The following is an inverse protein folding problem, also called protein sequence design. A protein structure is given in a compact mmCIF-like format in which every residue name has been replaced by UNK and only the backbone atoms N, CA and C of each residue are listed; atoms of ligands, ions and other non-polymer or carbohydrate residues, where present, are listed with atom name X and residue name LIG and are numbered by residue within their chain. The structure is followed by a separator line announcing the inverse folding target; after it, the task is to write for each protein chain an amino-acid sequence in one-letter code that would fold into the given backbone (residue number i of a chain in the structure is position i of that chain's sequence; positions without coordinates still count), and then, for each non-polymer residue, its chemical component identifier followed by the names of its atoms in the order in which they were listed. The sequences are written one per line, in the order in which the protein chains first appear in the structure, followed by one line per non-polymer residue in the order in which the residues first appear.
data_IF_934453921472
#
_entry.id   IF_934453921472
#
_cell.length_a   1.000
_cell.length_b   1.000
_cell.length_c   1.000
_cell.angle_alpha   90.00
_cell.angle_beta   90.00
_cell.angle_gamma   90.00
#
_symmetry.space_group_name_H-M   'P 1'
#
loop_
_entity.id
_entity.type
_entity.pdbx_description
1 polymer ?
#
# COMPACT_ATOMS: atom_id res chain seq x y z
N UNK A 1 16.68 22.87 77.71
CA UNK A 1 15.86 21.57 77.45
C UNK A 1 17.41 20.80 77.11
N UNK A 2 17.75 20.15 78.24
CA UNK A 2 16.98 18.54 78.52
C UNK A 2 16.95 17.46 77.85
N UNK A 3 17.46 16.37 77.58
CA UNK A 3 18.71 15.78 77.02
C UNK A 3 18.53 14.36 76.81
N UNK A 4 19.64 13.78 76.24
CA UNK A 4 20.65 13.01 76.82
C UNK A 4 21.47 12.03 75.23
N UNK A 5 22.40 12.28 75.75
CA UNK A 5 23.68 11.23 76.30
C UNK A 5 23.12 9.60 75.66
N UNK A 6 24.33 9.02 75.21
CA UNK A 6 25.98 8.71 75.60
C UNK A 6 26.89 8.23 74.33
N UNK A 7 27.99 7.68 74.33
CA UNK A 7 29.09 7.37 74.47
C UNK A 7 28.70 5.97 74.67
N UNK A 8 30.11 5.77 74.39
CA UNK A 8 31.56 5.09 74.41
C UNK A 8 31.73 3.82 73.51
N UNK A 9 33.21 4.70 72.25
CA UNK A 9 34.66 4.57 72.20
C UNK A 9 35.09 2.99 72.68
N UNK A 10 36.47 3.05 71.88
CA UNK A 10 37.36 2.29 71.85
C UNK A 10 37.19 1.14 70.88
N UNK A 11 37.93 0.50 70.22
CA UNK A 11 39.71 0.81 69.88
C UNK A 11 40.70 0.22 68.80
N UNK A 12 41.79 0.76 69.14
CA UNK A 12 43.04 0.05 68.44
C UNK A 12 43.32 -0.27 66.59
N UNK A 13 44.35 -0.18 66.73
CA UNK A 13 44.83 0.14 65.26
C UNK A 13 45.72 -1.45 65.04
N UNK A 14 45.58 -1.78 63.68
CA UNK A 14 46.68 -2.30 63.17
C UNK A 14 46.81 -2.39 61.96
N UNK A 15 48.39 -2.08 61.29
CA UNK A 15 48.85 -2.13 60.18
C UNK A 15 48.96 -3.78 59.60
N UNK A 16 48.17 -3.54 58.20
CA UNK A 16 47.88 -4.92 57.68
C UNK A 16 48.29 -4.79 56.11
N UNK A 17 48.92 -5.89 55.44
CA UNK A 17 49.51 -5.83 54.51
C UNK A 17 48.64 -5.78 53.35
N UNK A 18 49.31 -5.95 52.29
CA UNK A 18 48.26 -5.90 50.82
C UNK A 18 48.44 -7.49 50.54
N UNK A 19 47.29 -8.05 50.41
CA UNK A 19 46.96 -9.74 49.52
C UNK A 19 46.30 -9.20 48.04
N UNK A 20 47.19 -9.75 47.09
CA UNK A 20 47.03 -9.28 45.92
C UNK A 20 45.80 -10.72 46.03
N UNK A 21 44.30 -10.37 45.59
CA UNK A 21 43.35 -10.96 45.28
C UNK A 21 43.09 -10.99 43.63
N UNK A 22 44.09 -11.64 43.02
CA UNK A 22 43.44 -11.84 41.76
C UNK A 22 42.02 -11.93 41.59
N UNK A 23 41.00 -10.70 40.80
CA UNK A 23 40.08 -11.03 40.35
C UNK A 23 40.16 -11.95 39.16
N UNK A 24 39.23 -12.83 39.42
CA UNK A 24 38.71 -13.63 37.97
C UNK A 24 37.84 -12.61 37.16
N UNK A 25 38.62 -12.57 36.31
CA UNK A 25 37.90 -11.95 34.75
C UNK A 25 36.86 -12.07 34.72
N UNK A 26 35.50 -11.30 34.81
CA UNK A 26 34.54 -11.36 34.50
C UNK A 26 34.18 -11.20 33.03
N UNK A 27 34.10 -12.14 33.00
CA UNK A 27 33.84 -13.13 30.94
C UNK A 27 32.51 -11.78 30.66
N UNK A 28 32.77 -10.83 30.47
CA UNK A 28 31.38 -10.61 29.44
C UNK A 28 31.78 -11.24 28.00
N UNK A 29 30.44 -11.79 28.47
CA UNK A 29 29.38 -12.66 28.03
C UNK A 29 28.58 -13.59 28.55
N UNK A 30 27.66 -12.08 28.90
CA UNK A 30 26.19 -12.50 28.88
C UNK A 30 25.53 -12.73 27.27
N UNK A 31 25.82 -13.97 27.01
CA UNK A 31 25.49 -14.18 25.37
C UNK A 31 23.63 -13.91 25.60
N UNK A 32 23.08 -13.94 24.14
CA UNK A 32 21.44 -13.79 24.38
C UNK A 32 20.92 -15.18 24.64
N UNK A 33 20.12 -15.30 25.75
CA UNK A 33 20.09 -16.30 26.77
C UNK A 33 18.28 -17.28 26.16
N UNK A 34 17.98 -16.38 25.31
CA UNK A 34 16.74 -17.36 24.30
C UNK A 34 16.93 -16.29 22.78
N UNK A 35 16.76 -17.75 22.12
CA UNK A 35 16.68 -16.90 20.59
C UNK A 35 15.03 -17.80 20.52
N UNK A 36 14.28 -17.00 19.85
CA UNK A 36 12.78 -17.89 19.59
C UNK A 36 12.16 -17.53 17.80
N UNK A 37 11.49 -18.69 17.54
CA UNK A 37 10.84 -18.61 16.42
C UNK A 37 9.73 -18.69 16.28
N UNK A 38 8.75 -17.84 16.15
CA UNK A 38 7.39 -18.18 15.97
C UNK A 38 6.91 -18.16 14.39
N UNK A 39 6.55 -19.34 13.98
CA UNK A 39 6.29 -19.05 12.77
C UNK A 39 4.38 -19.39 12.72
N UNK A 40 3.80 -18.36 12.91
CA UNK A 40 2.43 -18.55 12.64
C UNK A 40 1.86 -18.77 11.51
N UNK A 41 2.80 -18.34 10.29
CA UNK A 41 2.42 -18.94 9.16
C UNK A 41 2.15 -19.83 8.41
N UNK A 42 3.20 -21.19 9.16
CA UNK A 42 4.07 -22.70 8.78
C UNK A 42 4.73 -22.22 7.22
N UNK A 43 5.17 -20.89 6.96
CA UNK A 43 5.60 -20.82 5.66
C UNK A 43 7.63 -20.85 5.77
N UNK A 44 7.91 -21.14 7.15
CA UNK A 44 9.03 -21.40 7.23
C UNK A 44 9.65 -22.66 7.45
N UNK A 45 11.05 -23.37 6.63
CA UNK A 45 11.64 -24.37 6.00
C UNK A 45 11.74 -24.72 7.71
N UNK A 46 12.05 -26.44 8.46
CA UNK A 46 12.57 -26.53 9.37
C UNK A 46 14.48 -26.16 9.49
N UNK A 47 14.86 -26.05 7.93
CA UNK A 47 16.36 -25.36 7.64
C UNK A 47 16.24 -23.84 7.96
N UNK A 48 15.31 -23.34 7.70
CA UNK A 48 15.59 -21.60 7.76
C UNK A 48 14.90 -21.77 9.40
N UNK A 49 14.53 -22.22 9.95
CA UNK A 49 14.40 -21.65 11.44
C UNK A 49 15.73 -22.24 12.73
N UNK A 50 16.13 -22.78 11.79
CA UNK A 50 17.54 -23.37 12.29
C UNK A 50 18.32 -22.29 12.12
N UNK A 51 18.68 -22.22 10.92
CA UNK A 51 19.13 -21.28 10.51
C UNK A 51 19.11 -19.62 11.52
N UNK A 52 18.27 -19.50 11.76
CA UNK A 52 17.98 -18.31 12.59
C UNK A 52 18.45 -18.58 14.11
N UNK A 53 17.93 -19.54 14.37
CA UNK A 53 18.16 -20.26 15.37
C UNK A 53 19.84 -20.54 16.02
N UNK A 54 20.64 -20.75 14.72
CA UNK A 54 22.12 -21.04 14.60
C UNK A 54 23.04 -19.62 14.52
N UNK A 55 22.70 -18.62 14.16
CA UNK A 55 23.36 -17.88 13.29
C UNK A 55 22.72 -16.49 14.18
N UNK A 56 21.49 -16.52 15.29
CA UNK A 56 21.21 -15.22 16.05
C UNK A 56 22.55 -15.16 16.82
N UNK A 57 22.56 -16.13 17.88
CA UNK A 57 23.77 -16.11 18.72
C UNK A 57 25.40 -15.84 18.63
N UNK A 58 25.39 -15.96 16.95
CA UNK A 58 26.54 -15.59 16.63
C UNK A 58 26.63 -13.79 15.98
N UNK A 59 25.89 -13.10 15.89
CA UNK A 59 25.57 -11.77 15.93
C UNK A 59 25.76 -11.17 17.19
N UNK A 60 27.17 -9.55 16.63
CA UNK A 60 27.52 -8.91 17.96
C UNK A 60 26.49 -7.92 18.55
N UNK A 61 25.84 -8.61 18.89
CA UNK A 61 24.09 -7.66 19.37
C UNK A 61 24.52 -6.79 20.66
N UNK A 62 23.79 -5.63 20.91
CA UNK A 62 24.05 -4.83 22.31
C UNK A 62 23.96 -6.19 23.67
N UNK A 63 24.85 -5.54 24.81
CA UNK A 63 25.08 -6.41 25.60
C UNK A 63 23.87 -6.17 26.62
N UNK A 64 22.83 -5.56 26.76
CA UNK A 64 20.96 -5.08 26.70
C UNK A 64 19.98 -6.33 26.10
N UNK A 65 20.72 -6.53 24.97
CA UNK A 65 19.58 -7.79 24.41
C UNK A 65 19.75 -9.16 24.89
N UNK A 66 18.76 -9.86 25.82
CA UNK A 66 19.02 -10.79 26.69
C UNK A 66 18.22 -11.90 25.80
N UNK A 67 16.59 -11.26 24.84
CA UNK A 67 16.03 -12.15 23.92
C UNK A 67 15.64 -11.52 22.98
N UNK A 68 15.91 -12.88 21.94
CA UNK A 68 15.28 -12.35 20.00
C UNK A 68 14.18 -13.09 19.59
N UNK A 69 13.05 -12.23 19.51
CA UNK A 69 11.93 -13.37 19.29
C UNK A 69 11.81 -12.56 17.42
N UNK A 70 11.42 -13.56 16.63
CA UNK A 70 11.42 -13.85 15.64
C UNK A 70 9.95 -14.60 15.07
N UNK A 71 9.18 -13.72 14.34
CA UNK A 71 7.25 -13.42 14.60
C UNK A 71 7.13 -13.42 13.18
N UNK A 72 7.00 -15.15 12.55
CA UNK A 72 5.97 -14.69 10.96
C UNK A 72 4.52 -14.61 11.46
N UNK A 73 3.81 -13.52 11.13
CA UNK A 73 2.25 -13.80 10.48
C UNK A 73 1.72 -13.69 9.57
N UNK A 74 1.09 -14.87 8.93
CA UNK A 74 0.38 -15.37 8.20
C UNK A 74 -0.84 -13.66 7.43
N UNK A 75 -1.54 -13.03 8.82
CA UNK A 75 -1.75 -12.02 8.51
C UNK A 75 -1.96 -11.10 9.40
N UNK A 76 -2.02 -9.50 8.66
CA UNK A 76 -1.74 -8.70 10.03
C UNK A 76 -2.75 -7.23 9.64
N UNK A 77 -2.21 -6.13 10.51
CA UNK A 77 -3.16 -4.69 10.32
C UNK A 77 -2.21 -3.80 9.38
N UNK A 78 -2.50 -3.01 8.27
CA UNK A 78 -1.81 -2.19 7.93
C UNK A 78 -0.62 -1.39 8.39
N UNK A 79 -0.91 -1.38 9.97
CA UNK A 79 0.06 -0.83 11.12
C UNK A 79 0.40 -2.07 11.76
N UNK A 80 1.45 -2.99 11.21
CA UNK A 80 2.14 -4.02 11.82
C UNK A 80 2.68 -3.54 13.27
N UNK A 81 2.70 -2.91 13.69
CA UNK A 81 3.05 -2.30 15.26
C UNK A 81 2.26 -2.48 16.12
N UNK A 82 0.62 -2.84 15.68
CA UNK A 82 -0.69 -2.55 16.30
C UNK A 82 -0.93 -4.52 16.31
N UNK A 83 -0.58 -5.21 15.35
CA UNK A 83 -0.40 -6.22 15.43
C UNK A 83 0.53 -7.25 15.93
N UNK A 84 2.08 -6.55 16.17
CA UNK A 84 2.76 -7.16 17.19
C UNK A 84 2.43 -6.71 18.54
N UNK A 85 1.97 -5.53 18.93
CA UNK A 85 1.94 -5.22 20.40
C UNK A 85 0.40 -5.86 21.02
N UNK A 86 -0.95 -6.28 20.04
CA UNK A 86 -1.55 -6.97 20.07
C UNK A 86 -1.57 -8.53 20.45
N UNK A 87 -0.48 -9.37 19.65
CA UNK A 87 0.30 -10.68 20.29
C UNK A 87 0.76 -10.29 21.44
N UNK A 88 1.66 -9.48 21.09
CA UNK A 88 2.43 -9.76 22.69
C UNK A 88 0.89 -9.58 23.97
N UNK A 89 0.42 -8.47 23.80
CA UNK A 89 -0.80 -8.12 25.20
C UNK A 89 -1.57 -9.58 25.33
N UNK A 90 -1.66 -10.25 24.62
CA UNK A 90 -2.54 -11.66 24.27
C UNK A 90 -2.14 -12.83 24.61
N UNK A 91 -1.20 -12.97 24.03
CA UNK A 91 -0.83 -14.74 23.42
C UNK A 91 0.82 -14.81 23.93
N UNK A 92 1.84 -13.22 23.70
CA UNK A 92 2.88 -13.60 24.68
C UNK A 92 3.11 -12.58 25.41
N UNK A 93 2.49 -12.29 26.74
CA UNK A 93 2.60 -11.23 27.59
C UNK A 93 3.99 -11.10 28.63
N UNK A 94 5.18 -11.97 28.34
CA UNK A 94 6.50 -12.01 28.74
C UNK A 94 6.98 -11.01 27.18
N UNK A 95 6.60 -10.70 26.05
CA UNK A 95 7.12 -9.46 25.16
C UNK A 95 7.14 -8.69 25.91
N UNK A 96 5.76 -7.98 26.87
CA UNK A 96 5.50 -6.93 26.89
C UNK A 96 5.99 -6.64 28.37
N UNK A 97 6.36 -5.17 28.82
CA UNK A 97 6.85 -4.74 30.09
C UNK A 97 6.27 -4.97 31.79
N UNK A 98 6.43 -5.10 32.62
CA UNK A 98 5.39 -5.28 33.57
C UNK A 98 4.57 -4.43 33.76
N UNK A 99 4.80 -2.98 33.61
CA UNK A 99 3.65 -1.81 33.72
C UNK A 99 2.70 -1.67 32.22
N UNK A 100 3.30 -2.66 31.48
CA UNK A 100 2.05 -2.79 29.97
C UNK A 100 2.08 -1.68 29.25
N UNK A 101 2.98 -0.68 29.26
CA UNK A 101 3.19 0.62 28.50
C UNK A 101 4.46 0.15 27.32
N UNK A 102 5.50 -0.67 27.69
CA UNK A 102 6.69 -0.88 26.78
C UNK A 102 7.09 -2.39 26.25
N UNK A 103 7.57 -2.60 25.73
CA UNK A 103 8.07 -4.01 25.39
C UNK A 103 9.29 -4.32 26.19
N UNK A 104 9.49 -5.93 26.86
CA UNK A 104 10.07 -6.17 27.80
C UNK A 104 11.37 -5.92 27.65
N UNK A 105 12.10 -5.34 28.81
CA UNK A 105 13.48 -4.65 29.22
C UNK A 105 14.67 -6.33 28.66
N UNK A 106 15.05 -5.80 27.40
CA UNK A 106 16.07 -6.70 26.79
C UNK A 106 15.55 -7.31 25.81
N UNK A 107 14.32 -7.34 25.76
CA UNK A 107 13.88 -7.71 24.33
C UNK A 107 14.23 -7.06 22.92
N UNK A 108 14.59 -8.08 21.70
CA UNK A 108 14.25 -7.71 20.41
C UNK A 108 13.50 -8.35 19.59
N UNK A 109 12.36 -7.77 19.12
CA UNK A 109 11.39 -8.17 18.56
C UNK A 109 11.49 -8.19 16.41
N UNK A 110 11.57 -8.91 15.52
CA UNK A 110 11.98 -9.01 14.60
C UNK A 110 10.28 -9.67 13.89
N UNK A 111 9.51 -8.98 13.29
CA UNK A 111 8.15 -9.51 12.97
C UNK A 111 8.14 -8.97 11.45
N UNK A 112 7.08 -9.79 10.99
CA UNK A 112 7.50 -10.18 9.38
C UNK A 112 5.36 -10.60 8.99
N UNK A 113 5.02 -10.06 8.13
CA UNK A 113 3.45 -9.90 7.82
C UNK A 113 3.29 -10.10 6.71
N UNK A 114 2.48 -11.06 5.90
CA UNK A 114 2.41 -12.10 4.95
C UNK A 114 1.21 -10.92 3.94
N UNK A 115 0.39 -10.78 4.87
CA UNK A 115 -1.11 -9.99 4.06
C UNK A 115 -1.69 -8.97 5.46
N UNK A 116 -1.39 -7.39 4.94
CA UNK A 116 -0.43 -6.79 4.00
C UNK A 116 1.09 -7.22 4.37
N UNK A 117 1.85 -7.49 3.12
CA UNK A 117 3.32 -7.85 3.43
C UNK A 117 4.12 -6.68 3.86
N UNK A 118 4.36 -6.49 5.59
CA UNK A 118 5.11 -5.57 6.27
C UNK A 118 6.18 -6.26 7.07
N UNK A 119 7.06 -5.76 7.16
CA UNK A 119 8.23 -5.53 8.25
C UNK A 119 8.62 -4.89 9.14
N UNK A 120 8.98 -5.47 10.37
CA UNK A 120 9.17 -4.56 11.62
C UNK A 120 10.01 -4.90 13.03
N UNK A 121 10.74 -4.26 13.45
CA UNK A 121 11.84 -4.45 14.70
C UNK A 121 11.39 -3.33 15.66
N UNK A 122 11.63 -4.33 16.65
CA UNK A 122 11.07 -3.85 17.89
C UNK A 122 12.18 -4.34 19.12
N UNK A 123 12.57 -3.37 20.17
CA UNK A 123 13.13 -3.54 21.50
C UNK A 123 12.28 -3.14 22.52
N UNK A 124 12.67 -3.32 24.15
CA UNK A 124 12.71 -3.21 25.44
C UNK A 124 13.53 -1.34 25.04
N UNK A 125 13.40 -0.44 25.40
CA UNK A 125 14.21 0.70 26.04
C UNK A 125 15.78 0.96 25.87
N UNK A 126 16.03 -0.09 27.03
CA UNK A 126 17.39 -0.74 26.79
C UNK A 126 17.62 -0.36 25.76
N UNK A 127 17.52 -1.52 24.95
CA UNK A 127 17.87 -2.38 23.91
C UNK A 127 17.67 -1.45 22.82
N UNK A 128 16.69 -0.43 22.49
CA UNK A 128 16.61 0.42 21.76
C UNK A 128 17.89 1.81 21.69
N UNK A 129 18.16 2.46 23.09
CA UNK A 129 18.99 2.80 23.27
C UNK A 129 20.09 2.32 22.48
N UNK A 130 20.98 1.98 23.64
CA UNK A 130 21.72 1.04 23.05
C UNK A 130 22.58 0.66 21.98
N UNK A 131 21.11 0.01 21.17
CA UNK A 131 21.55 0.27 19.53
C UNK A 131 21.74 1.37 18.21
N UNK A 132 21.15 2.65 19.31
CA UNK A 132 20.99 3.74 19.02
C UNK A 132 19.85 3.71 17.88
N UNK A 133 18.46 3.64 18.26
CA UNK A 133 17.09 3.04 16.94
C UNK A 133 16.40 3.79 16.56
N UNK A 134 16.86 5.16 17.51
CA UNK A 134 16.06 6.46 17.11
C UNK A 134 17.19 7.92 16.58
N UNK A 135 18.26 7.38 16.57
CA UNK A 135 19.40 8.82 15.50
C UNK A 135 18.76 8.32 14.16
N UNK A 136 18.59 9.28 14.02
CA UNK A 136 18.17 10.13 12.31
C UNK A 136 18.78 9.19 11.34
N UNK A 137 17.57 8.43 10.53
CA UNK A 137 17.78 7.40 9.58
C UNK A 137 18.48 5.94 10.23
N UNK A 138 18.17 5.79 11.43
CA UNK A 138 18.72 4.50 11.81
C UNK A 138 17.83 3.28 11.54
N UNK A 139 16.35 3.81 12.34
CA UNK A 139 15.18 2.52 12.10
C UNK A 139 15.05 2.27 10.48
N UNK A 140 15.00 3.60 9.54
CA UNK A 140 14.66 3.55 8.43
C UNK A 140 15.89 2.44 7.71
N UNK A 141 17.28 2.59 7.99
CA UNK A 141 18.76 1.68 7.54
C UNK A 141 18.35 0.69 7.78
N UNK A 142 17.83 0.02 9.48
CA UNK A 142 17.63 -1.43 9.65
C UNK A 142 16.28 -2.18 9.05
N UNK A 143 15.19 -1.29 8.64
CA UNK A 143 14.25 -1.90 8.20
C UNK A 143 14.40 -1.91 6.27
N UNK A 144 15.71 -0.93 5.76
CA UNK A 144 15.89 -1.48 4.69
C UNK A 144 17.40 -2.24 3.96
N UNK A 145 17.72 -3.11 5.51
CA UNK A 145 18.47 -4.33 5.27
C UNK A 145 17.78 -5.31 4.98
N UNK A 146 16.64 -5.67 5.55
CA UNK A 146 15.78 -6.54 5.69
C UNK A 146 14.65 -6.26 4.35
N UNK A 147 14.68 -5.23 3.29
CA UNK A 147 14.00 -5.83 2.41
C UNK A 147 13.95 -6.38 1.44
N UNK A 148 15.52 -6.12 0.80
CA UNK A 148 15.93 -6.85 -0.27
C UNK A 148 16.03 -8.47 0.00
N UNK A 149 16.04 -9.03 1.00
CA UNK A 149 15.61 -10.93 1.07
C UNK A 149 14.46 -11.05 1.09
N UNK A 150 13.12 -10.00 1.71
CA UNK A 150 12.02 -10.86 1.88
C UNK A 150 11.53 -10.21 0.66
N UNK A 151 11.88 -9.31 -0.24
CA UNK A 151 11.05 -9.09 -1.50
C UNK A 151 11.66 -10.19 -2.50
N UNK A 152 12.87 -10.72 -2.34
CA UNK A 152 13.50 -11.89 -3.10
C UNK A 152 12.62 -13.29 -2.56
N UNK A 153 11.95 -13.71 -1.53
CA UNK A 153 10.84 -14.69 -0.78
C UNK A 153 11.81 -15.05 0.17
N UNK A 154 12.49 -14.91 0.24
CA UNK A 154 14.05 -15.00 1.74
C UNK A 154 13.57 -14.64 3.33
N UNK A 155 12.05 -15.10 3.32
CA UNK A 155 11.78 -14.72 4.92
C UNK A 155 13.17 -14.87 5.93
N UNK A 156 13.79 -16.22 5.68
CA UNK A 156 14.23 -16.27 7.26
C UNK A 156 15.45 -15.32 6.69
N UNK A 157 16.19 -15.01 5.77
CA UNK A 157 17.32 -13.69 5.52
C UNK A 157 16.94 -12.53 5.92
N UNK A 158 15.85 -12.27 5.43
CA UNK A 158 15.15 -11.02 6.10
C UNK A 158 15.34 -10.86 7.30
N UNK A 159 14.65 -11.84 8.33
CA UNK A 159 14.12 -11.66 9.37
C UNK A 159 15.77 -11.59 10.19
N UNK A 160 16.82 -12.76 9.72
CA UNK A 160 18.51 -12.23 10.36
C UNK A 160 19.25 -11.03 9.90
N UNK A 161 18.33 -10.43 8.70
CA UNK A 161 19.14 -9.04 8.20
C UNK A 161 18.44 -7.99 9.46
N UNK A 162 17.35 -7.89 9.19
CA UNK A 162 16.99 -7.21 10.75
C UNK A 162 17.80 -7.26 11.79
N UNK A 163 17.63 -8.44 12.50
CA UNK A 163 18.81 -8.77 13.51
C UNK A 163 20.65 -8.05 13.54
N UNK A 164 20.69 -8.52 12.30
CA UNK A 164 22.40 -7.96 12.05
C UNK A 164 22.40 -6.00 11.94
N UNK A 165 21.20 -6.11 11.29
CA UNK A 165 21.53 -4.45 10.67
C UNK A 165 21.44 -3.91 12.51
N UNK A 166 20.60 -4.39 13.72
CA UNK A 166 20.44 -3.36 15.21
C UNK A 166 21.75 -3.97 15.59
N UNK A 167 22.58 -4.68 15.35
CA UNK A 167 24.05 -4.80 15.67
C UNK A 167 24.99 -3.92 15.30
N UNK A 168 24.50 -3.48 13.64
CA UNK A 168 25.73 -3.12 13.24
C UNK A 168 24.99 -1.09 13.42
N UNK A 169 26.10 -0.20 13.26
CA UNK A 169 25.93 1.01 13.38
C UNK A 169 26.28 2.22 12.37
N UNK A 170 26.09 0.98 11.72
CA UNK A 170 26.48 1.88 9.85
C UNK A 170 24.77 1.78 9.00
N UNK A 171 23.95 0.67 9.48
CA UNK A 171 23.01 0.65 9.01
C UNK A 171 22.07 2.25 9.52
N UNK A 172 22.17 2.94 8.90
CA UNK A 172 22.13 4.35 8.52
C UNK A 172 21.13 4.49 7.00
N UNK A 173 19.86 5.14 6.93
CA UNK A 173 19.67 5.89 5.57
C UNK A 173 20.06 7.22 5.78
N UNK A 174 21.09 7.22 4.24
CA UNK A 174 21.43 8.98 4.25
C UNK A 174 20.61 10.07 3.47
N UNK A 175 19.69 10.52 4.15
CA UNK A 175 18.56 11.62 3.61
C UNK A 175 19.36 12.17 2.60
N UNK A 176 18.08 12.17 1.61
CA UNK A 176 18.27 12.96 -0.07
C UNK A 176 17.63 14.81 0.72
N UNK A 177 18.81 15.44 0.93
CA UNK A 177 17.95 16.78 0.85
C UNK A 177 16.38 17.43 0.71
N UNK A 178 15.39 17.21 1.05
CA UNK A 178 14.37 18.43 0.64
C UNK A 178 13.28 18.12 2.14
N UNK A 179 12.90 19.56 1.96
CA UNK A 179 12.62 20.54 2.69
C UNK A 179 11.00 19.95 4.18
N UNK A 180 11.42 20.43 5.31
CA UNK A 180 11.26 20.60 6.28
C UNK A 180 9.29 20.64 6.48
N UNK A 181 8.61 20.75 5.71
CA UNK A 181 6.86 20.66 5.48
C UNK A 181 6.15 19.59 5.53
N UNK A 182 6.80 18.27 5.23
CA UNK A 182 5.98 16.77 4.70
C UNK A 182 5.44 16.14 5.86
N UNK A 183 6.21 16.53 7.05
CA UNK A 183 6.32 15.83 8.26
C UNK A 183 4.84 16.11 9.12
N UNK A 184 4.27 16.88 8.90
CA UNK A 184 2.85 17.19 9.68
C UNK A 184 1.38 16.89 9.31
N UNK A 185 1.06 15.98 8.09
CA UNK A 185 -0.44 15.62 7.53
C UNK A 185 -0.87 14.43 8.20
N UNK A 186 0.01 13.56 9.38
CA UNK A 186 -1.22 12.35 10.08
C UNK A 186 -1.11 12.38 11.08
N UNK A 187 -2.10 13.58 11.69
CA UNK A 187 -2.60 13.57 12.72
C UNK A 187 -3.57 14.24 12.86
N UNK A 188 -4.81 13.68 13.22
CA UNK A 188 -6.14 14.01 14.21
C UNK A 188 -7.51 13.13 13.51
N UNK A 189 -8.17 12.16 14.12
CA UNK A 189 -8.90 12.32 15.57
C UNK A 189 -9.72 10.98 15.42
N UNK A 190 -10.19 10.07 16.33
CA UNK A 190 -10.54 10.17 17.57
C UNK A 190 -9.99 9.13 18.80
N UNK A 191 -10.32 9.49 19.77
CA UNK A 191 -10.46 8.94 20.71
C UNK A 191 -11.80 8.32 21.75
N UNK A 192 -11.97 6.73 22.13
CA UNK A 192 -12.77 6.31 23.09
C UNK A 192 -12.06 4.98 23.45
N UNK A 193 -11.72 4.64 24.88
CA UNK A 193 -12.21 3.64 25.51
C UNK A 193 -11.80 2.06 25.52
N UNK A 194 -11.05 1.97 26.49
CA UNK A 194 -10.53 0.59 26.44
C UNK A 194 -11.59 -0.40 26.67
N UNK A 195 -10.55 -1.65 26.81
CA UNK A 195 -11.15 -3.30 27.17
C UNK A 195 -11.69 -4.02 25.99
N UNK A 196 -11.88 -3.64 24.28
CA UNK A 196 -12.33 -4.25 23.38
C UNK A 196 -12.26 -4.30 22.11
N UNK A 197 -10.54 -4.22 21.58
CA UNK A 197 -10.02 -3.70 20.90
C UNK A 197 -9.99 -5.13 19.18
N UNK A 198 -10.03 -6.19 20.20
CA UNK A 198 -10.19 -7.19 19.10
C UNK A 198 -11.24 -7.79 18.68
N UNK A 199 -12.77 -7.03 19.43
CA UNK A 199 -14.05 -7.34 19.20
C UNK A 199 -14.28 -6.08 18.28
N UNK A 200 -13.86 -4.91 18.89
CA UNK A 200 -14.17 -4.04 18.09
C UNK A 200 -13.42 -3.75 16.49
N UNK A 201 -11.94 -4.22 16.46
CA UNK A 201 -11.98 -4.45 15.19
C UNK A 201 -12.92 -4.87 14.18
N UNK A 202 -12.76 -6.20 14.68
CA UNK A 202 -13.77 -7.28 13.73
C UNK A 202 -15.11 -6.38 13.64
N UNK A 203 -15.53 -5.89 14.89
CA UNK A 203 -17.30 -4.91 14.64
C UNK A 203 -16.92 -3.73 13.33
N UNK A 204 -15.93 -3.02 13.69
CA UNK A 204 -15.71 -1.76 12.88
C UNK A 204 -15.68 -2.38 11.54
N UNK A 205 -14.72 -3.37 11.17
CA UNK A 205 -14.42 -3.76 9.53
C UNK A 205 -15.48 -4.45 9.01
N UNK A 206 -16.63 -5.31 10.11
CA UNK A 206 -17.79 -5.94 9.73
C UNK A 206 -18.95 -4.45 9.60
N UNK A 207 -18.51 -3.30 10.34
CA UNK A 207 -20.02 -2.36 10.28
C UNK A 207 -19.59 -1.54 8.70
N UNK A 208 -18.09 -1.20 8.63
CA UNK A 208 -17.90 -0.60 7.50
C UNK A 208 -18.53 -1.33 6.42
N UNK A 209 -18.30 -3.03 6.12
CA UNK A 209 -18.56 -3.31 5.42
C UNK A 209 -19.92 -3.81 4.66
N UNK A 210 -20.88 -3.57 6.25
CA UNK A 210 -22.29 -4.27 6.53
C UNK A 210 -22.71 -2.40 5.58
N UNK A 211 -22.45 -1.35 5.85
CA UNK A 211 -22.65 0.00 5.29
C UNK A 211 -21.88 0.12 3.98
N UNK A 212 -21.00 -0.42 3.98
CA UNK A 212 -20.90 -0.53 2.58
C UNK A 212 -21.78 -1.54 1.31
N UNK A 213 -22.16 -2.69 2.65
CA UNK A 213 -23.29 -3.35 1.46
C UNK A 213 -24.28 -3.03 1.24
N UNK A 214 -25.08 -2.32 2.08
CA UNK A 214 -26.15 -1.78 2.24
C UNK A 214 -25.87 -0.21 1.28
N UNK A 215 -25.34 0.58 1.11
CA UNK A 215 -24.77 1.66 0.32
C UNK A 215 -24.91 0.89 -1.57
N UNK A 216 -24.27 -0.26 -1.82
CA UNK A 216 -24.33 -0.89 -2.18
C UNK A 216 -25.64 -1.52 -3.29
N UNK A 217 -26.14 -2.01 -2.42
CA UNK A 217 -28.00 -2.98 -2.47
C UNK A 217 -28.22 -1.77 -2.74
N UNK A 218 -28.35 -0.30 -2.21
CA UNK A 218 -29.22 0.67 -2.65
C UNK A 218 -29.09 1.34 -3.83
N UNK A 219 -27.64 1.03 -4.17
CA UNK A 219 -27.48 1.67 -5.68
C UNK A 219 -28.16 0.61 -6.72
N UNK A 220 -27.89 -0.68 -6.05
CA UNK A 220 -28.31 -1.66 -7.28
C UNK A 220 -29.82 -1.71 -7.53
N UNK A 221 -30.84 -1.72 -6.11
CA UNK A 221 -32.18 -1.54 -6.16
C UNK A 221 -32.44 0.18 -7.12
N UNK A 222 -31.81 0.99 -7.18
CA UNK A 222 -31.98 2.61 -7.57
C UNK A 222 -32.16 1.66 -9.59
N UNK A 223 -30.80 1.85 -9.80
CA UNK A 223 -30.50 1.57 -11.18
C UNK A 223 -30.42 0.64 -11.40
N UNK A 224 -30.40 -0.96 -10.88
CA UNK A 224 -30.85 -1.94 -12.09
C UNK A 224 -32.20 -2.08 -12.63
N UNK A 225 -33.51 -1.52 -12.37
CA UNK A 225 -34.69 -1.37 -12.89
C UNK A 225 -34.60 -0.85 -14.35
N UNK A 226 -33.81 0.58 -14.10
CA UNK A 226 -33.57 1.85 -15.69
C UNK A 226 -33.09 1.05 -16.19
N UNK A 227 -31.63 0.22 -15.80
CA UNK A 227 -31.07 -0.52 -17.01
C UNK A 227 -31.23 -1.46 -17.30
N UNK A 228 -31.40 -2.00 -16.75
CA UNK A 228 -32.77 -3.16 -16.99
C UNK A 228 -33.69 -3.12 -18.57
N UNK A 229 -34.14 -2.03 -17.74
CA UNK A 229 -35.08 -1.29 -19.13
C UNK A 229 -34.96 -0.85 -20.27
N UNK A 230 -33.73 -0.58 -20.16
CA UNK A 230 -32.87 0.70 -21.11
C UNK A 230 -32.14 -0.77 -21.75
N UNK A 231 -31.61 -1.59 -21.53
CA UNK A 231 -30.65 -2.43 -22.39
C UNK A 231 -30.56 -2.59 -23.74
N UNK A 232 -31.66 -3.23 -24.28
CA UNK A 232 -32.04 -2.82 -25.46
C UNK A 232 -31.42 -2.06 -26.22
N UNK A 233 -32.46 -0.66 -25.74
CA UNK A 233 -31.85 0.61 -26.58
C UNK A 233 -30.05 1.00 -26.80
N UNK A 234 -29.64 0.40 -25.34
CA UNK A 234 -28.10 0.61 -24.78
C UNK A 234 -27.41 0.11 -26.52
N UNK A 235 -27.75 -1.23 -26.33
CA UNK A 235 -27.05 -2.63 -27.02
C UNK A 235 -27.65 -2.21 -28.91
N UNK A 236 -28.29 -1.35 -28.93
CA UNK A 236 -28.49 -1.07 -30.25
C UNK A 236 -27.65 0.14 -30.60
N UNK A 237 -27.33 1.24 -29.31
CA UNK A 237 -26.28 2.46 -30.08
C UNK A 237 -25.22 2.23 -30.15
N UNK A 238 -24.78 0.74 -29.07
CA UNK A 238 -23.16 0.18 -29.02
C UNK A 238 -23.19 -0.33 -30.70
N UNK A 239 -23.86 -1.23 -31.00
CA UNK A 239 -23.93 -1.60 -32.18
C UNK A 239 -24.06 -0.18 -34.18
N UNK A 240 -24.45 0.11 -33.25
CA UNK A 240 -25.19 1.38 -34.37
C UNK A 240 -23.65 2.58 -34.48
N UNK A 241 -23.11 2.61 -33.50
CA UNK A 241 -21.95 3.35 -33.91
C UNK A 241 -20.32 3.15 -34.89
N UNK A 242 -20.20 3.83 -35.80
CA UNK A 242 -19.58 3.14 -37.25
C UNK A 242 -18.14 3.94 -37.06
N UNK A 243 -17.68 4.70 -36.36
CA UNK A 243 -16.31 5.94 -36.31
C UNK A 243 -15.03 4.55 -36.20
N UNK A 244 -14.17 4.81 -36.80
CA UNK A 244 -13.02 3.49 -36.40
C UNK A 244 -13.18 3.89 -35.12
N UNK A 245 -13.17 4.54 -33.78
CA UNK A 245 -12.98 3.94 -32.61
C UNK A 245 -13.75 2.91 -32.18
N UNK A 246 -14.99 2.88 -32.56
CA UNK A 246 -16.15 1.62 -32.29
C UNK A 246 -15.15 0.19 -33.22
N UNK A 247 -14.31 -0.15 -32.56
CA UNK A 247 -13.69 -0.98 -32.87
C UNK A 247 -13.52 -2.42 -32.19
N UNK A 248 -13.04 -3.25 -32.60
CA UNK A 248 -13.77 -4.53 -32.17
C UNK A 248 -13.64 -5.08 -30.51
N UNK A 249 -12.46 -4.39 -29.90
CA UNK A 249 -11.95 -3.99 -28.84
C UNK A 249 -12.98 -3.05 -27.59
N UNK A 250 -13.85 -2.26 -28.48
CA UNK A 250 -14.78 -1.96 -27.96
C UNK A 250 -15.91 -2.73 -28.12
N UNK A 251 -16.10 -3.22 -28.85
CA UNK A 251 -17.15 -4.41 -29.12
C UNK A 251 -17.19 -5.56 -27.80
N UNK A 252 -16.18 -5.81 -28.13
CA UNK A 252 -15.86 -6.95 -26.53
C UNK A 252 -15.95 -6.67 -25.52
N UNK A 253 -15.76 -5.42 -25.26
CA UNK A 253 -15.53 -4.62 -23.65
C UNK A 253 -17.34 -4.87 -23.37
N UNK A 254 -17.84 -4.16 -24.70
CA UNK A 254 -19.62 -4.17 -24.49
C UNK A 254 -20.34 -5.23 -24.22
N UNK A 255 -19.64 -6.29 -25.25
CA UNK A 255 -20.11 -7.74 -24.87
C UNK A 255 -19.79 -8.18 -23.60
N UNK A 256 -18.89 -8.11 -22.70
CA UNK A 256 -18.30 -8.60 -21.34
C UNK A 256 -19.39 -8.05 -20.72
N UNK A 257 -19.73 -6.42 -20.12
CA UNK A 257 -20.63 -5.52 -19.64
C UNK A 257 -21.97 -6.02 -19.82
N UNK A 258 -22.21 -6.22 -20.86
CA UNK A 258 -23.78 -6.78 -21.31
C UNK A 258 -23.76 -8.09 -20.68
N UNK A 259 -22.86 -9.29 -20.90
CA UNK A 259 -22.84 -10.74 -20.61
C UNK A 259 -22.75 -10.55 -19.01
N UNK A 260 -22.13 -9.90 -18.10
CA UNK A 260 -22.06 -9.44 -16.33
C UNK A 260 -22.99 -9.10 -16.26
N UNK A 261 -23.82 -8.64 -16.69
CA UNK A 261 -24.94 -8.13 -16.14
C UNK A 261 -26.11 -9.29 -16.59
N UNK A 262 -26.42 -9.57 -17.74
CA UNK A 262 -27.45 -10.72 -17.90
C UNK A 262 -26.73 -11.61 -17.05
N UNK A 263 -25.88 -12.35 -16.89
CA UNK A 263 -25.41 -13.36 -15.63
C UNK A 263 -26.06 -13.13 -14.07
N UNK A 264 -26.58 -11.53 -13.84
CA UNK A 264 -26.95 -11.46 -12.44
C UNK A 264 -28.32 -12.31 -12.07
N UNK A 265 -29.01 -13.16 -12.82
CA UNK A 265 -30.06 -14.07 -12.36
C UNK A 265 -29.30 -14.66 -11.13
N UNK A 266 -28.34 -15.31 -11.23
CA UNK A 266 -27.98 -16.49 -10.38
C UNK A 266 -27.50 -15.72 -9.17
N UNK A 267 -27.24 -14.38 -9.35
CA UNK A 267 -26.75 -13.52 -7.99
C UNK A 267 -27.69 -12.86 -7.30
N UNK A 268 -29.15 -12.43 -8.01
CA UNK A 268 -30.31 -12.03 -7.85
C UNK A 268 -31.25 -13.37 -6.63
N UNK A 269 -30.73 -14.32 -7.10
CA UNK A 269 -31.72 -15.36 -6.67
C UNK A 269 -30.88 -15.53 -4.88
N UNK A 270 -29.78 -15.49 -4.70
CA UNK A 270 -28.97 -15.00 -3.64
C UNK A 270 -29.61 -13.90 -2.92
N UNK A 271 -30.06 -12.93 -3.38
CA UNK A 271 -30.43 -11.63 -2.77
C UNK A 271 -31.79 -11.87 -2.66
N UNK A 272 -32.65 -13.09 -2.94
CA UNK A 272 -33.90 -13.14 -2.95
C UNK A 272 -34.57 -13.10 -1.64
N UNK A 273 -35.40 -12.24 -1.42
CA UNK A 273 -36.30 -11.71 0.11
C UNK A 273 -35.44 -10.59 0.92
N UNK A 274 -34.27 -10.62 0.61
CA UNK A 274 -33.49 -9.23 1.05
C UNK A 274 -34.11 -8.09 0.47
N UNK A 275 -34.65 -7.38 1.85
CA UNK A 275 -35.30 -5.65 1.52
C UNK A 275 -34.21 -4.61 2.54
N UNK A 276 -34.27 -3.21 2.01
CA UNK A 276 -33.39 -2.31 2.90
C UNK A 276 -33.59 -2.48 4.33
N UNK A 277 -34.66 -2.68 4.71
CA UNK A 277 -35.12 -2.88 6.02
C UNK A 277 -34.71 -4.53 6.80
N UNK A 278 -33.87 -4.83 5.95
CA UNK A 278 -33.55 -6.61 6.60
C UNK A 278 -32.06 -6.43 7.60
N UNK A 279 -31.72 -7.20 8.85
CA UNK A 279 -30.86 -6.92 9.22
C UNK A 279 -29.17 -7.03 8.80
N UNK A 280 -28.66 -6.34 9.94
CA UNK A 280 -27.19 -6.44 9.72
C UNK A 280 -26.54 -7.61 9.52
N UNK A 281 -27.04 -9.01 9.39
CA UNK A 281 -26.65 -10.14 9.64
C UNK A 281 -26.68 -10.84 8.25
N UNK A 282 -28.39 -9.96 7.52
CA UNK A 282 -28.46 -10.43 6.32
C UNK A 282 -27.21 -10.20 5.35
N UNK A 283 -27.16 -8.80 5.81
CA UNK A 283 -26.17 -7.80 4.68
C UNK A 283 -24.83 -8.64 4.59
N UNK A 284 -24.50 -8.68 6.02
CA UNK A 284 -22.86 -9.48 5.97
C UNK A 284 -22.86 -10.91 5.17
N UNK A 285 -23.62 -11.76 5.42
CA UNK A 285 -23.78 -12.81 4.59
C UNK A 285 -23.80 -13.32 3.34
N UNK A 286 -24.97 -12.09 2.45
CA UNK A 286 -25.11 -11.95 1.29
C UNK A 286 -23.96 -10.59 0.71
N UNK A 287 -23.10 -10.19 1.20
CA UNK A 287 -21.95 -8.78 1.18
C UNK A 287 -21.55 -9.15 -0.35
N UNK A 288 -20.48 -10.23 -0.65
CA UNK A 288 -20.27 -10.90 -2.10
C UNK A 288 -21.18 -10.94 -3.24
N UNK A 289 -22.20 -11.63 -2.89
CA UNK A 289 -23.98 -10.82 -3.80
C UNK A 289 -23.87 -9.49 -4.20
N UNK A 290 -24.14 -9.08 -2.87
CA UNK A 290 -24.74 -7.44 -2.91
C UNK A 290 -23.63 -6.54 -4.41
N UNK A 291 -22.02 -6.96 -3.53
CA UNK A 291 -20.76 -6.55 -4.13
C UNK A 291 -20.70 -6.71 -5.91
N UNK A 292 -21.07 -8.25 -6.34
CA UNK A 292 -20.84 -8.68 -7.56
C UNK A 292 -21.81 -7.38 -8.25
N UNK A 293 -23.36 -7.55 -7.37
CA UNK A 293 -24.28 -7.06 -8.28
C UNK A 293 -24.28 -5.77 -8.63
N UNK A 294 -23.74 -4.84 -7.82
CA UNK A 294 -23.50 -3.64 -7.31
C UNK A 294 -22.50 -3.20 -8.49
N UNK A 295 -21.40 -4.18 -8.75
CA UNK A 295 -20.38 -3.81 -9.90
C UNK A 295 -20.66 -3.73 -11.14
N UNK A 296 -21.14 -5.03 -11.63
CA UNK A 296 -21.98 -5.35 -12.81
C UNK A 296 -23.04 -4.39 -12.86
N UNK A 297 -23.92 -3.79 -12.17
CA UNK A 297 -24.76 -2.46 -12.62
C UNK A 297 -24.13 -1.19 -13.02
N UNK A 298 -23.22 -1.42 -11.81
CA UNK A 298 -22.22 0.02 -12.27
C UNK A 298 -21.43 0.01 -12.99
N UNK A 299 -20.67 -0.94 -13.83
CA UNK A 299 -19.98 -1.14 -15.43
C UNK A 299 -21.03 -0.95 -16.48
N UNK A 300 -22.33 -1.27 -16.37
CA UNK A 300 -22.82 -0.99 -17.25
C UNK A 300 -23.81 0.09 -17.55
N UNK A 301 -24.06 0.74 -16.46
CA UNK A 301 -24.03 2.26 -15.84
C UNK A 301 -23.22 3.29 -16.55
N UNK A 302 -21.96 2.88 -16.52
CA UNK A 302 -20.38 3.56 -16.90
C UNK A 302 -20.82 3.74 -18.43
N UNK A 303 -20.49 2.26 -18.61
CA UNK A 303 -20.49 1.51 -19.94
C UNK A 303 -21.36 2.10 -20.67
N UNK A 304 -22.50 2.47 -20.63
CA UNK A 304 -23.59 3.17 -21.11
C UNK A 304 -23.83 4.99 -21.11
N UNK A 305 -22.90 5.20 -20.12
CA UNK A 305 -22.53 7.01 -20.71
C UNK A 305 -21.57 7.18 -21.53
N UNK A 306 -20.38 6.35 -21.28
CA UNK A 306 -18.97 6.34 -22.07
C UNK A 306 -19.69 5.93 -23.82
N UNK A 307 -20.80 5.18 -24.15
CA UNK A 307 -21.41 5.34 -25.22
C UNK A 307 -21.53 6.14 -25.99
N UNK A 308 -22.55 6.65 -25.09
CA UNK A 308 -23.41 7.88 -24.91
C UNK A 308 -22.45 8.97 -25.52
N UNK A 309 -21.67 9.54 -24.94
CA UNK A 309 -20.26 9.96 -25.12
C UNK A 309 -19.72 9.91 -27.00
N UNK A 310 -19.13 8.66 -26.72
CA UNK A 310 -19.34 8.49 -28.57
C UNK A 310 -19.72 8.48 -29.34
N UNK A 311 -20.99 8.38 -28.89
CA UNK A 311 -22.21 8.38 -30.04
C UNK A 311 -22.37 9.73 -30.36
N UNK A 312 -22.65 10.97 -29.40
CA UNK A 312 -22.89 11.83 -29.43
C UNK A 312 -21.63 13.15 -30.23
N UNK A 313 -19.97 12.47 -29.77
CA UNK A 313 -18.84 13.14 -30.70
C UNK A 313 -19.40 12.64 -32.19
N UNK A 314 -19.90 10.97 -32.41
CA UNK A 314 -20.03 10.61 -33.98
C UNK A 314 -21.59 11.50 -34.52
N UNK A 315 -22.30 12.16 -33.81
CA UNK A 315 -23.00 12.65 -34.62
C UNK A 315 -23.26 14.83 -34.48
N UNK A 316 -22.35 14.94 -34.18
CA UNK A 316 -21.05 16.53 -34.14
C UNK A 316 -21.82 16.98 -33.16
N UNK A 317 -21.63 16.54 -31.94
CA UNK A 317 -21.52 17.26 -30.97
C UNK A 317 -20.18 17.89 -30.54
N UNK A 318 -20.80 19.58 -30.92
CA UNK A 318 -19.27 20.55 -31.12
C UNK A 318 -18.70 20.35 -29.42
N UNK A 319 -19.73 20.36 -28.45
CA UNK A 319 -18.92 20.53 -26.74
C UNK A 319 -18.35 19.43 -27.13
N UNK A 320 -18.86 18.12 -26.94
CA UNK A 320 -18.04 16.89 -26.71
C UNK A 320 -16.52 17.06 -27.66
N UNK A 321 -16.77 17.50 -28.93
CA UNK A 321 -15.65 17.01 -30.03
C UNK A 321 -14.31 18.13 -29.56
N UNK A 322 -14.89 19.48 -29.33
CA UNK A 322 -14.12 19.91 -28.23
C UNK A 322 -13.59 19.90 -27.00
N UNK A 323 -13.91 19.00 -26.31
CA UNK A 323 -13.62 18.57 -25.00
C UNK A 323 -12.42 17.59 -25.06
N UNK A 324 -13.02 15.97 -26.15
CA UNK A 324 -11.99 15.47 -26.25
C UNK A 324 -10.58 15.73 -27.35
N UNK A 325 -10.54 17.07 -27.79
CA UNK A 325 -10.03 17.07 -28.41
C UNK A 325 -9.08 18.37 -27.54
N UNK A 326 -9.45 18.95 -26.36
CA UNK A 326 -8.89 19.54 -25.27
C UNK A 326 -7.93 18.95 -24.59
N UNK A 327 -8.67 17.65 -24.25
CA UNK A 327 -8.10 16.37 -23.12
C UNK A 327 -6.59 16.03 -24.03
N UNK A 328 -6.77 15.82 -25.43
CA UNK A 328 -5.68 15.39 -26.28
C UNK A 328 -4.66 16.24 -26.17
N UNK A 329 -4.76 17.73 -26.54
CA UNK A 329 -4.23 18.80 -26.47
C UNK A 329 -3.20 18.71 -24.78
N UNK A 330 -4.44 18.84 -23.92
CA UNK A 330 -3.69 18.91 -22.15
C UNK A 330 -2.26 17.63 -22.15
N UNK A 331 -2.80 16.46 -22.55
CA UNK A 331 -2.17 15.39 -21.93
C UNK A 331 -0.28 15.84 -23.17
N UNK A 332 -0.95 15.74 -24.71
CA UNK A 332 0.58 16.53 -25.48
C UNK A 332 1.38 17.24 -24.89
N UNK A 333 0.49 18.55 -24.27
CA UNK A 333 1.68 19.83 -23.14
C UNK A 333 2.46 19.11 -22.31
N UNK A 334 1.21 17.93 -21.53
CA UNK A 334 1.86 17.38 -20.36
C UNK A 334 3.23 16.51 -20.74
N UNK A 335 3.43 15.82 -21.99
CA UNK A 335 4.57 14.92 -22.15
C UNK A 335 5.24 15.92 -22.81
N UNK A 336 4.86 17.21 -23.60
CA UNK A 336 6.35 18.14 -23.80
C UNK A 336 7.03 18.56 -22.49
N UNK A 337 6.59 18.72 -21.98
CA UNK A 337 7.16 19.34 -20.42
C UNK A 337 7.81 18.45 -19.71
N UNK A 338 7.57 17.40 -19.45
CA UNK A 338 8.07 16.11 -18.79
C UNK A 338 9.25 15.35 -19.17
N UNK A 339 9.04 15.65 -20.83
CA UNK A 339 10.40 14.80 -21.70
C UNK A 339 11.62 15.61 -22.03
N UNK A 340 12.63 15.16 -21.66
CA UNK A 340 13.85 16.17 -21.92
C UNK A 340 14.28 16.31 -23.79
N UNK A 341 14.08 14.87 -24.11
CA UNK A 341 13.95 14.51 -25.79
C UNK A 341 13.67 15.36 -26.45
N UNK A 342 14.57 16.74 -26.88
CA UNK A 342 14.12 17.50 -27.72
C UNK A 342 13.29 16.83 -29.08
N UNK A 343 13.80 15.55 -30.09
CA UNK A 343 13.43 15.17 -31.35
C UNK A 343 11.68 14.92 -31.06
N UNK A 344 11.36 14.04 -30.01
CA UNK A 344 10.42 13.71 -29.38
C UNK A 344 9.10 15.03 -28.89
N UNK A 345 9.61 15.73 -28.56
CA UNK A 345 9.00 17.43 -28.40
C UNK A 345 8.63 17.98 -29.30
N UNK A 346 9.66 18.24 -30.50
CA UNK A 346 9.30 18.41 -31.81
C UNK A 346 8.25 17.56 -32.71
N UNK A 347 8.25 16.23 -32.67
CA UNK A 347 6.87 15.49 -33.12
C UNK A 347 5.98 15.57 -32.36
N UNK A 348 5.92 15.58 -30.78
CA UNK A 348 4.54 15.99 -30.14
C UNK A 348 4.39 17.69 -30.11
N UNK A 349 4.70 18.50 -30.51
CA UNK A 349 4.44 19.88 -30.73
C UNK A 349 3.60 19.79 -32.23
N UNK A 350 3.72 19.20 -33.19
CA UNK A 350 3.65 19.19 -34.81
C UNK A 350 2.08 18.63 -34.43
N UNK A 351 2.14 17.25 -33.61
CA UNK A 351 0.87 16.64 -33.49
C UNK A 351 -0.18 17.80 -32.68
N UNK A 352 0.23 18.42 -31.63
CA UNK A 352 -0.20 19.30 -31.20
C UNK A 352 -1.01 20.39 -32.16
N UNK A 353 -0.11 21.00 -33.12
CA UNK A 353 -0.74 21.92 -34.49
C UNK A 353 -1.73 21.54 -34.74
N UNK A 354 -1.64 19.84 -35.42
CA UNK A 354 -3.10 19.38 -35.64
C UNK A 354 -3.95 18.89 -34.82
N UNK A 355 -3.96 19.08 -33.84
CA UNK A 355 -4.98 18.78 -32.94
C UNK A 355 -5.74 20.24 -32.89
N UNK A 356 -5.35 21.12 -32.42
CA UNK A 356 -5.89 22.62 -32.35
C UNK A 356 -6.55 23.04 -34.02
N UNK A 357 -5.75 22.43 -34.93
CA UNK A 357 -6.27 22.82 -36.24
C UNK A 357 -7.87 21.82 -36.70
N UNK A 358 -7.63 20.50 -35.76
CA UNK A 358 -9.17 20.03 -35.79
C UNK A 358 -9.87 20.65 -35.43
N UNK A 359 -9.77 21.16 -33.84
CA UNK A 359 -10.20 22.00 -33.12
C UNK A 359 -10.90 23.03 -33.27
N UNK A 360 -10.28 23.82 -34.11
CA UNK A 360 -11.14 24.72 -34.96
C UNK A 360 -11.94 24.58 -35.89
N UNK A 361 -12.27 23.30 -36.67
CA UNK A 361 -12.60 22.90 -37.16
C UNK A 361 -13.62 21.30 -37.05
N UNK A 362 -14.72 21.60 -35.78
CA UNK A 362 -15.66 20.33 -34.87
C UNK A 362 -16.21 19.97 -35.98
N UNK A 363 -16.99 20.88 -37.17
CA UNK A 363 -17.71 20.51 -38.13
C UNK A 363 -17.45 19.36 -39.22
N UNK A 364 -15.91 19.26 -39.25
CA UNK A 364 -15.55 18.58 -40.73
C UNK A 364 -16.12 17.23 -40.83
N UNK A 365 -16.46 17.09 -41.71
CA UNK A 365 -16.81 15.89 -42.23
C UNK A 365 -16.49 14.18 -41.94
N UNK A 366 -15.35 14.82 -41.92
CA UNK A 366 -14.34 13.61 -41.33
C UNK A 366 -13.60 13.93 -40.45
N UNK A 367 -14.48 14.21 -39.15
CA UNK A 367 -13.57 14.53 -37.85
C UNK A 367 -13.20 13.22 -37.03
N UNK A 368 -14.11 12.26 -36.90
CA UNK A 368 -13.91 11.00 -36.55
C UNK A 368 -12.85 10.15 -37.02
N UNK A 369 -12.16 10.01 -38.47
CA UNK A 369 -11.21 9.46 -38.66
C UNK A 369 -9.85 10.29 -38.69
N UNK A 370 -10.12 11.83 -39.00
CA UNK A 370 -8.65 12.93 -38.50
C UNK A 370 -8.69 12.36 -37.05
N UNK A 371 -9.74 12.52 -35.60
CA UNK A 371 -9.21 12.36 -34.82
C UNK A 371 -8.64 10.63 -34.03
N UNK A 372 -9.35 9.62 -34.90
CA UNK A 372 -8.76 8.38 -34.90
C UNK A 372 -7.42 8.32 -35.05
N UNK A 373 -7.03 9.06 -36.19
CA UNK A 373 -5.65 9.14 -36.73
C UNK A 373 -4.85 10.20 -35.91
N UNK A 374 -5.23 11.36 -34.94
CA UNK A 374 -4.20 11.86 -34.36
C UNK A 374 -3.97 11.28 -32.94
N UNK A 375 -5.34 10.34 -32.63
CA UNK A 375 -5.31 9.25 -31.26
C UNK A 375 -3.83 8.51 -31.70
N UNK A 376 -4.38 8.03 -32.80
CA UNK A 376 -3.48 6.93 -32.93
C UNK A 376 -1.56 7.54 -33.56
N UNK A 377 -1.40 8.27 -33.87
CA UNK A 377 0.03 9.35 -34.00
C UNK A 377 0.10 9.36 -32.56
N UNK A 378 -0.88 9.85 -31.78
CA UNK A 378 -0.41 9.89 -30.25
C UNK A 378 -0.13 8.82 -29.43
N UNK A 379 -0.08 8.04 -29.54
CA UNK A 379 -0.32 6.31 -29.09
C UNK A 379 1.57 5.96 -29.36
N UNK A 380 1.68 5.85 -30.71
CA UNK A 380 3.09 6.06 -30.88
C UNK A 380 4.14 6.73 -30.27
N UNK A 381 3.47 8.16 -30.43
CA UNK A 381 4.76 8.99 -29.64
C UNK A 381 4.89 8.66 -27.86
N UNK A 382 3.78 8.39 -27.23
CA UNK A 382 3.46 8.05 -26.03
C UNK A 382 4.20 6.68 -25.56
N UNK A 383 4.47 5.56 -26.21
CA UNK A 383 5.27 4.73 -26.17
C UNK A 383 6.54 5.29 -26.32
N UNK A 384 6.79 5.81 -27.31
CA UNK A 384 8.78 6.44 -26.85
C UNK A 384 8.84 7.66 -26.07
N UNK A 385 7.32 7.97 -25.13
CA UNK A 385 7.81 8.85 -24.31
C UNK A 385 7.97 7.68 -23.31
N UNK A 386 7.17 6.92 -22.82
CA UNK A 386 7.23 6.09 -21.55
C UNK A 386 8.71 5.36 -21.46
N UNK A 387 9.31 4.84 -22.36
CA UNK A 387 10.64 4.55 -22.46
C UNK A 387 11.26 5.61 -22.36
N UNK A 388 11.75 7.40 -22.88
CA UNK A 388 12.28 7.73 -22.30
C UNK A 388 12.29 8.24 -20.45
N UNK A 389 10.69 8.03 -20.26
CA UNK A 389 10.48 8.78 -18.79
C UNK A 389 11.29 7.25 -18.10
N UNK A 390 11.52 6.23 -18.20
CA UNK A 390 12.10 5.07 -17.23
C UNK A 390 13.77 5.18 -17.14
N UNK A 391 14.13 5.09 -19.11
CA UNK A 391 15.32 5.48 -19.28
C UNK A 391 15.83 6.73 -18.15
N UNK A 392 15.39 7.80 -18.29
CA UNK A 392 16.08 9.11 -17.97
C UNK A 392 15.67 8.70 -15.88
N UNK A 393 14.59 8.27 -15.66
CA UNK A 393 14.86 8.05 -14.00
C UNK A 393 15.54 7.17 -13.20
N UNK A 394 15.83 6.33 -14.27
CA UNK A 394 16.75 4.79 -14.03
C UNK A 394 15.57 3.95 -13.24
N UNK A 395 14.73 4.03 -13.15
CA UNK A 395 13.31 3.18 -12.37
C UNK A 395 13.61 2.00 -13.46
N UNK A 396 12.76 0.92 -13.19
CA UNK A 396 12.68 -0.18 -13.60
C UNK A 396 10.83 -0.34 -13.54
N UNK A 397 10.31 -0.50 -14.56
CA UNK A 397 9.49 -0.69 -15.32
C UNK A 397 8.54 -1.52 -14.54
N UNK A 398 7.67 -1.11 -13.50
CA UNK A 398 6.84 -2.27 -12.90
C UNK A 398 5.81 -3.68 -13.56
N UNK A 399 5.98 -4.45 -12.99
CA UNK A 399 5.72 -5.89 -14.04
C UNK A 399 3.79 -5.74 -13.83
N UNK A 400 2.98 -4.88 -13.39
CA UNK A 400 2.10 -4.98 -12.60
C UNK A 400 1.62 -5.39 -14.23
N UNK A 401 0.00 -6.70 -13.92
CA UNK A 401 -0.72 -6.89 -15.15
C UNK A 401 -2.05 -6.10 -15.15
N UNK A 402 -2.29 -5.11 -14.28
CA UNK A 402 -3.43 -3.95 -13.80
C UNK A 402 -3.35 -2.91 -14.99
N UNK A 403 -1.81 -2.38 -15.18
CA UNK A 403 -1.46 -1.32 -16.50
C UNK A 403 -2.33 -2.10 -17.55
N UNK A 404 -3.30 -1.27 -17.89
CA UNK A 404 -4.37 -1.10 -19.33
C UNK A 404 -5.00 0.38 -19.19
N UNK A 405 -4.89 0.33 -20.87
CA UNK A 405 -6.15 1.84 -21.03
C UNK A 405 -7.28 1.26 -20.43
N UNK A 406 -7.99 2.48 -19.48
CA UNK A 406 -9.21 2.49 -18.93
C UNK A 406 -10.32 1.76 -19.80
N UNK A 407 -10.76 0.58 -19.46
CA UNK A 407 -11.91 -0.18 -20.30
C UNK A 407 -13.37 0.69 -20.21
N UNK A 408 -13.99 0.31 -21.18
CA UNK A 408 -15.47 0.64 -21.26
C UNK A 408 -16.24 1.17 -20.07
N UNK A 409 -16.02 0.43 -19.17
CA UNK A 409 -16.64 0.42 -17.48
C UNK A 409 -16.47 1.20 -17.21
N UNK A 410 -14.71 1.49 -17.41
CA UNK A 410 -14.18 2.34 -16.13
C UNK A 410 -14.40 4.02 -16.08
N UNK A 411 -14.78 4.89 -15.16
CA UNK A 411 -14.96 6.64 -15.16
C UNK A 411 -14.37 7.05 -15.91
N UNK A 412 -13.00 6.58 -15.92
CA UNK A 412 -12.00 7.15 -16.63
C UNK A 412 -11.56 7.02 -18.00
N UNK A 413 -12.50 6.32 -18.50
CA UNK A 413 -12.45 6.15 -19.99
C UNK A 413 -12.93 7.51 -20.90
N UNK A 414 -12.34 7.15 -21.64
CA UNK A 414 -12.47 8.70 -22.97
C UNK A 414 -12.44 7.94 -24.75
N UNK A 415 -13.72 8.54 -25.27
CA UNK A 415 -13.41 8.56 -26.75
C UNK A 415 -11.56 8.33 -26.99
N UNK A 416 -11.32 7.02 -28.17
CA UNK A 416 -10.33 6.35 -28.44
C UNK A 416 -9.13 5.67 -27.40
N UNK A 417 -9.61 5.62 -25.81
CA UNK A 417 -8.90 5.12 -25.30
C UNK A 417 -9.36 3.28 -25.43
N UNK A 418 -7.78 2.39 -25.59
CA UNK A 418 -7.58 1.24 -25.89
C UNK A 418 -7.70 1.07 -27.07
N UNK A 419 -8.33 1.62 -28.20
CA UNK A 419 -7.71 1.94 -29.85
C UNK A 419 -6.39 1.62 -29.78
N UNK A 420 -6.35 0.45 -30.59
CA UNK A 420 -4.50 -0.43 -31.05
C UNK A 420 -3.78 -0.36 -29.69
N UNK A 421 -4.65 -0.30 -27.87
CA UNK A 421 -4.13 -0.36 -27.23
C UNK A 421 -3.42 0.59 -27.07
N UNK A 422 -4.28 2.13 -26.92
CA UNK A 422 -3.52 3.37 -26.67
C UNK A 422 -3.90 3.80 -25.20
N UNK A 423 -3.02 3.81 -24.36
CA UNK A 423 -2.67 4.52 -23.19
C UNK A 423 -2.74 6.38 -23.23
N UNK A 424 -2.91 6.91 -22.80
CA UNK A 424 -2.63 9.01 -22.71
C UNK A 424 -1.43 8.29 -22.15
N UNK A 425 -0.96 9.67 -22.18
CA UNK A 425 0.60 9.91 -21.27
C UNK A 425 0.43 9.96 -19.85
N UNK A 426 -0.62 10.73 -19.67
CA UNK A 426 -1.44 11.13 -18.22
C UNK A 426 -1.20 9.03 -17.03
N UNK A 427 -1.63 8.90 -17.99
CA UNK A 427 -2.19 7.26 -17.45
C UNK A 427 -0.32 6.50 -17.05
N UNK A 428 0.31 6.74 -18.25
CA UNK A 428 1.66 6.28 -18.33
C UNK A 428 2.33 6.81 -17.26
N UNK A 429 2.40 8.36 -17.01
CA UNK A 429 3.07 8.58 -16.56
C UNK A 429 2.96 8.52 -14.96
N UNK A 430 1.21 8.47 -14.62
CA UNK A 430 0.90 8.18 -13.49
C UNK A 430 1.59 6.65 -13.14
N UNK A 431 1.77 5.22 -13.56
CA UNK A 431 2.52 4.23 -13.65
C UNK A 431 3.87 4.61 -13.37
N UNK A 432 4.52 5.25 -14.23
CA UNK A 432 5.95 5.74 -13.52
C UNK A 432 6.29 6.63 -12.55
N UNK A 433 5.36 7.33 -12.41
CA UNK A 433 5.05 8.11 -10.40
C UNK A 433 4.93 7.01 -9.56
N UNK A 434 4.22 6.04 -10.06
CA UNK A 434 3.88 5.19 -9.26
C UNK A 434 5.40 4.43 -8.82
N UNK A 435 6.49 3.96 -9.66
CA UNK A 435 7.14 2.96 -9.80
C UNK A 435 8.24 4.04 -9.25
N UNK A 436 8.67 5.18 -9.58
CA UNK A 436 9.21 6.26 -8.78
C UNK A 436 9.13 6.22 -7.24
N UNK A 437 7.86 6.52 -7.06
CA UNK A 437 7.09 7.09 -5.87
C UNK A 437 7.28 5.53 -5.21
N UNK A 438 6.56 4.18 -5.75
CA UNK A 438 7.09 2.59 -5.01
C UNK A 438 8.62 2.74 -4.55
N UNK A 439 10.22 2.93 -5.80
CA UNK A 439 10.74 2.76 -5.75
C UNK A 439 11.70 3.61 -3.99
N UNK A 440 10.99 5.09 -4.15
CA UNK A 440 11.30 6.45 -3.30
C UNK A 440 10.52 5.87 -1.55
N UNK A 441 9.71 5.40 -1.49
CA UNK A 441 8.72 5.42 -0.38
C UNK A 441 8.41 4.30 0.12
N UNK A 442 9.02 3.05 -0.33
CA UNK A 442 9.37 2.05 0.40
C UNK A 442 10.38 1.85 1.72
N UNK A 443 10.61 3.37 1.67
CA UNK A 443 11.36 3.13 3.24
C UNK A 443 10.98 4.81 4.08
N UNK A 444 10.10 4.12 4.33
CA UNK A 444 9.59 5.79 6.26
C UNK A 444 9.29 4.57 7.18
N UNK A 445 10.39 4.43 8.23
CA UNK A 445 9.61 3.64 9.63
C UNK A 445 8.25 4.26 10.16
N UNK A 446 7.18 3.46 10.31
CA UNK A 446 6.15 3.71 11.31
C UNK A 446 6.61 3.59 12.49
N UNK A 447 6.25 4.47 13.69
CA UNK A 447 6.75 4.34 14.78
C UNK A 447 5.77 4.12 15.73
N UNK A 448 4.64 4.84 14.97
CA UNK A 448 3.32 5.19 16.54
C UNK A 448 2.28 3.29 16.34
N UNK A 449 1.91 3.44 17.31
CA UNK A 449 0.45 2.79 17.71
C UNK A 449 -0.65 3.45 17.92
N UNK A 450 -1.60 2.51 17.00
CA UNK A 450 -2.99 2.96 17.44
C UNK A 450 -3.63 2.96 18.44
N UNK A 451 -3.58 2.36 19.86
CA UNK A 451 -3.80 2.19 21.46
C UNK A 451 -3.37 3.49 21.86
N UNK A 452 -3.64 3.93 22.20
CA UNK A 452 -3.21 5.33 23.21
C UNK A 452 -2.48 4.15 24.25
N UNK A 453 -1.30 4.88 25.00
CA UNK A 453 -1.19 4.22 26.31
C UNK A 453 0.52 3.12 26.07
N UNK A 454 0.73 3.02 24.88
CA UNK A 454 1.88 2.17 24.74
C UNK A 454 2.73 3.00 23.81
N UNK A 455 4.16 2.49 24.37
CA UNK A 455 5.20 3.74 23.84
C UNK A 455 6.41 3.15 23.36
N UNK A 456 5.99 1.71 22.86
CA UNK A 456 7.34 0.59 22.81
C UNK A 456 7.97 1.29 21.18
N UNK A 457 9.26 0.66 21.55
CA UNK A 457 10.68 1.22 20.79
C UNK A 457 10.63 -0.20 19.50
N UNK A 458 11.30 0.76 18.48
CA UNK A 458 10.93 0.65 16.69
C UNK A 458 10.04 1.28 16.06
N UNK A 459 9.69 -0.25 15.02
CA UNK A 459 8.65 0.41 14.22
C UNK A 459 8.88 -0.56 13.00
N UNK A 460 8.07 -0.19 12.10
CA UNK A 460 7.65 -0.83 11.04
C UNK A 460 7.27 -0.15 9.35
N UNK A 461 7.59 -1.35 8.33
CA UNK A 461 7.38 -0.19 6.81
C UNK A 461 6.87 -1.51 5.93
N UNK A 462 6.45 -1.71 4.60
CA UNK A 462 6.09 -2.45 3.95
C UNK A 462 7.44 -2.55 3.30
N UNK A 463 7.59 -4.05 2.48
CA UNK A 463 8.42 -4.58 1.78
C UNK A 463 7.99 -4.57 0.25
#
# INVERSE_FOLDING_TARGET
MRPFLTAVLLGLAVLGLAVLGLAPGVSAADAVRGVEVLDLADELSPADERLLLDRTPSIDLPVEVTDVTYILFPTNDDNLNDTVLHFGREERPDLISEAGDKWAPGALIVAVGRDPQRMGVYCGDDVCDAADIYAPGRLDGILDRMRPPLRDGNLAAGMLEGTKAVADPTAVRESSDLPGWVGALIGGVFAVGGLGAAVFAWRFTRRKAIRKAREQFDGVQRDYGRVAQQLQAIDVRAHSLTSPLANDALRRQWEEVKTGFLGLNTTFDQLEGLSAGAEDREFWRRRKAIATAHEQVTRLRTAEENIEQLAQMEHGDADVRRRELTDLHEDILRAVADIEDIDLKNRLSLLDDRVLALRDRLDAPGFMDEFAGLVSDHRVLVEAAQKKLYEESGTKEGRDRDRRAPALWDSGWRPGYGYGNYVPYATVYSWHSADVQAAQSSGSATTGYSSGGFSGGGGSSSY
#
